data_IF_902017468247
#
_entry.id   IF_902017468247
#
_cell.length_a   1.000
_cell.length_b   1.000
_cell.length_c   1.000
_cell.angle_alpha   90.00
_cell.angle_beta   90.00
_cell.angle_gamma   90.00
#
_symmetry.space_group_name_H-M   'P 1'
#
loop_
_entity.id
_entity.type
_entity.pdbx_description
1 polymer ?
#
# COMPACT_ATOMS: atom_id res chain seq x y z
N UNK A 1 -10.02 -17.26 4.31
CA UNK A 1 -10.63 -17.24 5.15
C UNK A 1 -9.69 -16.29 6.56
N UNK A 2 -8.54 -15.55 5.65
CA UNK A 2 -8.15 -14.58 6.51
C UNK A 2 -8.47 -13.68 6.16
N UNK A 3 -9.45 -12.83 7.27
CA UNK A 3 -9.77 -11.57 7.78
C UNK A 3 -9.07 -10.53 8.47
N UNK A 4 -8.03 -10.69 7.65
CA UNK A 4 -7.05 -9.25 8.62
C UNK A 4 -7.63 -7.98 8.78
N UNK A 5 -8.06 -7.39 9.87
CA UNK A 5 -8.64 -6.01 10.38
C UNK A 5 -7.44 -4.89 10.42
N UNK A 6 -8.09 -3.78 9.85
CA UNK A 6 -7.32 -2.60 10.08
C UNK A 6 -6.37 -2.35 11.59
N UNK A 7 -7.43 -2.61 12.27
CA UNK A 7 -6.46 -2.65 13.91
C UNK A 7 -5.08 -3.85 13.96
N UNK A 8 -5.22 -5.01 13.56
CA UNK A 8 -4.05 -5.86 13.31
C UNK A 8 -2.84 -5.41 12.46
N UNK A 9 -3.47 -4.61 11.46
CA UNK A 9 -2.33 -4.05 10.66
C UNK A 9 -1.63 -2.72 11.36
N UNK A 10 -2.07 -1.64 11.37
CA UNK A 10 -1.65 -0.87 12.63
C UNK A 10 -0.96 -0.92 13.68
N UNK A 11 -1.37 -2.06 14.27
CA UNK A 11 -0.34 -3.02 15.55
C UNK A 11 0.73 -2.95 15.20
N UNK A 12 0.80 -3.96 14.00
CA UNK A 12 2.02 -4.83 12.69
C UNK A 12 2.93 -3.43 12.53
N UNK A 13 2.45 -2.26 12.24
CA UNK A 13 3.15 -0.78 12.09
C UNK A 13 3.32 -0.55 12.27
N UNK A 14 3.87 -0.40 13.69
CA UNK A 14 3.98 0.28 15.15
C UNK A 14 5.38 -1.15 15.70
N UNK A 15 4.93 -2.02 15.47
CA UNK A 15 5.85 -3.42 16.36
C UNK A 15 7.30 -3.79 15.26
N UNK A 16 7.09 -3.56 13.59
CA UNK A 16 7.91 -3.89 12.65
C UNK A 16 8.15 -3.19 11.74
N UNK A 17 8.96 -2.38 12.08
CA UNK A 17 9.78 -0.64 11.70
C UNK A 17 10.17 -0.85 10.32
N UNK A 18 10.87 -2.70 10.38
CA UNK A 18 12.08 -2.64 9.32
C UNK A 18 11.48 -3.55 8.02
N UNK A 19 10.47 -3.84 8.41
CA UNK A 19 9.52 -4.37 7.00
C UNK A 19 9.40 -3.92 5.40
N UNK A 20 10.02 -5.10 5.06
CA UNK A 20 10.67 -4.40 3.13
C UNK A 20 9.40 -4.88 2.53
N UNK A 21 9.31 -6.17 2.89
CA UNK A 21 7.83 -6.45 1.98
C UNK A 21 6.31 -6.81 3.13
N UNK A 22 5.37 -6.29 2.50
CA UNK A 22 3.99 -6.78 2.85
C UNK A 22 3.49 -7.09 1.80
N UNK A 23 2.48 -8.09 2.51
CA UNK A 23 1.23 -8.58 1.42
C UNK A 23 0.00 -8.98 2.29
N UNK A 24 -1.31 -7.45 1.94
CA UNK A 24 -2.61 -7.62 2.20
C UNK A 24 -3.48 -7.43 1.39
N UNK A 25 -3.57 -8.25 0.18
CA UNK A 25 -4.24 -8.79 -0.92
C UNK A 25 -5.56 -9.33 -0.12
N UNK A 26 -6.55 -8.89 -1.24
CA UNK A 26 -8.03 -9.80 -0.75
C UNK A 26 -8.54 -8.97 0.73
N UNK A 27 -8.21 -8.10 1.50
CA UNK A 27 -8.65 -7.75 3.12
C UNK A 27 -9.88 -6.66 2.80
N UNK A 28 -10.63 -7.70 2.79
CA UNK A 28 -12.39 -6.65 3.18
C UNK A 28 -12.53 -5.63 4.07
N UNK A 29 -11.46 -5.40 5.47
CA UNK A 29 -11.36 -5.09 6.61
C UNK A 29 -10.31 -4.00 6.67
N UNK A 30 -9.91 -3.95 5.67
CA UNK A 30 -8.90 -3.32 5.85
C UNK A 30 -8.98 -1.20 5.16
N UNK A 31 -8.31 -0.70 5.44
CA UNK A 31 -8.74 0.95 4.59
C UNK A 31 -7.67 1.68 4.72
N UNK A 32 -8.08 2.98 4.50
CA UNK A 32 -7.01 4.05 4.15
C UNK A 32 -6.34 4.51 5.98
N UNK A 33 -6.93 4.07 6.46
CA UNK A 33 -6.01 4.76 7.85
C UNK A 33 -5.19 3.69 8.22
N UNK A 34 -5.63 2.65 7.91
CA UNK A 34 -4.35 1.35 8.33
C UNK A 34 -2.76 1.32 7.34
N UNK A 35 -3.39 1.90 6.06
CA UNK A 35 -2.05 2.07 4.86
C UNK A 35 -1.53 3.25 5.48
N UNK A 36 -1.83 4.32 5.62
CA UNK A 36 -1.67 5.39 6.01
C UNK A 36 -0.46 4.67 7.01
N UNK A 37 -0.70 4.50 8.44
CA UNK A 37 -0.36 3.83 9.74
C UNK A 37 1.19 3.28 8.44
N UNK A 38 0.90 2.05 8.23
CA UNK A 38 2.19 1.80 7.42
C UNK A 38 3.38 2.72 6.68
N UNK A 39 2.37 3.24 5.42
CA UNK A 39 3.07 4.62 5.02
C UNK A 39 4.13 5.33 6.19
N UNK A 40 3.76 6.07 7.40
CA UNK A 40 4.59 6.26 8.06
C UNK A 40 5.54 5.92 9.03
N UNK A 41 5.14 4.38 8.91
CA UNK A 41 6.10 3.02 10.15
C UNK A 41 7.24 2.58 9.01
N UNK A 42 7.06 2.20 8.03
CA UNK A 42 7.97 1.92 6.82
C UNK A 42 8.45 2.56 6.05
N UNK A 43 9.59 3.06 6.19
CA UNK A 43 10.17 4.12 5.43
C UNK A 43 11.09 3.33 4.37
N UNK A 44 11.30 1.91 4.59
CA UNK A 44 12.28 0.69 3.69
C UNK A 44 11.59 -0.03 3.00
N UNK A 45 9.74 0.14 3.37
CA UNK A 45 9.24 -0.85 2.66
C UNK A 45 9.40 -0.68 1.13
N UNK A 46 9.61 -1.68 0.07
CA UNK A 46 9.65 -2.22 -1.31
C UNK A 46 8.70 -2.76 -2.07
N UNK A 47 8.03 -3.72 -1.13
CA UNK A 47 7.03 -4.67 -1.73
C UNK A 47 6.26 -4.39 -1.48
N UNK A 48 4.90 -4.09 -2.14
CA UNK A 48 3.52 -3.95 -1.27
C UNK A 48 2.66 -4.57 -2.15
N UNK A 49 1.66 -5.54 -1.57
CA UNK A 49 0.61 -5.88 -2.49
C UNK A 49 -0.52 -5.32 -1.55
N UNK A 50 -1.69 -4.50 -2.22
CA UNK A 50 -2.99 -4.46 -2.29
C UNK A 50 -4.00 -4.69 -2.91
N UNK A 51 -3.68 -5.83 -4.03
CA UNK A 51 -4.33 -6.26 -4.79
C UNK A 51 -5.99 -6.33 -4.37
N UNK A 52 -6.99 -6.45 -4.68
CA UNK A 52 -8.31 -7.08 -4.29
C UNK A 52 -8.95 -6.34 -3.02
N UNK A 53 -8.61 -4.63 -2.81
CA UNK A 53 -9.03 -4.38 -1.68
C UNK A 53 -9.79 -3.59 -2.10
N UNK A 54 -11.23 -3.39 -2.23
CA UNK A 54 -12.31 -2.68 -3.32
C UNK A 54 -12.21 -1.14 -2.02
N UNK A 55 -11.66 -0.85 -0.98
CA UNK A 55 -12.25 0.00 -0.32
C UNK A 55 -11.15 0.89 -0.19
N UNK A 56 -10.37 0.38 -0.36
CA UNK A 56 -8.59 1.66 -0.67
C UNK A 56 -9.00 2.49 -1.85
N UNK A 57 -7.74 3.74 -1.48
CA UNK A 57 -8.41 4.51 -2.70
C UNK A 57 -7.35 5.29 -2.65
N UNK A 58 -7.08 6.19 -3.51
CA UNK A 58 -5.87 6.92 -4.04
C UNK A 58 -5.26 7.76 -2.65
N UNK A 59 -5.95 7.94 -1.26
CA UNK A 59 -5.96 8.55 -0.22
C UNK A 59 -4.27 7.38 0.09
N UNK A 60 -4.83 6.33 0.45
CA UNK A 60 -3.85 5.12 0.86
C UNK A 60 -2.40 5.55 -0.08
N UNK A 61 -2.49 5.43 -1.60
CA UNK A 61 -1.26 5.66 -2.04
C UNK A 61 -0.88 6.42 -1.94
N UNK A 62 -1.29 7.44 -2.12
CA UNK A 62 -0.40 8.86 -1.99
C UNK A 62 0.86 9.11 -0.62
N UNK A 63 -0.28 7.89 0.10
CA UNK A 63 0.43 8.48 1.19
C UNK A 63 1.75 7.15 1.33
N UNK A 64 1.64 6.06 1.16
CA UNK A 64 2.88 5.33 0.40
C UNK A 64 4.03 5.82 -0.35
N UNK A 65 3.16 6.68 -1.26
CA UNK A 65 4.42 6.87 -2.31
C UNK A 65 5.01 7.88 -1.52
N UNK A 66 4.16 8.92 -0.22
CA UNK A 66 5.34 9.96 0.29
C UNK A 66 6.20 9.27 1.04
N UNK A 67 5.66 7.84 2.08
CA UNK A 67 6.60 7.65 2.77
C UNK A 67 7.31 7.01 3.10
N UNK A 68 7.29 5.79 1.71
CA UNK A 68 7.79 4.93 1.10
C UNK A 68 9.04 5.02 0.32
N UNK A 69 9.69 6.01 0.20
CA UNK A 69 10.35 6.04 -1.06
C UNK A 69 11.26 5.35 -1.99
N UNK A 70 11.41 4.34 -1.00
CA UNK A 70 12.12 3.03 -2.03
C UNK A 70 11.49 2.25 -2.62
N UNK A 71 10.06 2.37 -2.79
CA UNK A 71 8.87 1.59 -3.33
C UNK A 71 9.91 0.48 -4.63
N UNK A 72 9.75 -0.61 -4.75
CA UNK A 72 10.00 -1.44 -6.50
C UNK A 72 9.30 -1.77 -6.64
N UNK A 73 8.23 -2.55 -5.89
CA UNK A 73 7.04 -3.36 -6.61
C UNK A 73 5.43 -2.94 -6.08
N UNK A 74 4.83 -2.49 -6.64
CA UNK A 74 3.36 -2.64 -6.39
C UNK A 74 2.18 -2.98 -6.79
N UNK A 75 1.51 -3.94 -6.23
CA UNK A 75 0.37 -4.46 -6.91
C UNK A 75 -1.03 -3.98 -6.09
N UNK A 76 -1.61 -3.53 -7.27
CA UNK A 76 -3.14 -2.33 -7.20
C UNK A 76 -4.16 -3.49 -8.55
N UNK A 77 -4.32 -4.86 -8.32
CA UNK A 77 -4.68 -5.34 -9.69
C UNK A 77 -6.20 -5.33 -9.04
N UNK A 78 -7.60 -5.49 -9.56
CA UNK A 78 -8.76 -5.13 -9.00
C UNK A 78 -8.68 -3.91 -7.92
N UNK A 79 -8.02 -2.78 -7.68
CA UNK A 79 -8.67 -1.97 -7.01
C UNK A 79 -9.23 -0.63 -7.01
N UNK A 80 -10.46 -0.81 -7.74
CA UNK A 80 -11.46 -0.16 -8.27
C UNK A 80 -11.14 1.18 -8.18
N UNK A 81 -11.49 1.09 -6.68
CA UNK A 81 -11.25 3.01 -5.94
C UNK A 81 -9.58 4.12 -6.34
N UNK A 82 -8.66 3.55 -7.03
CA UNK A 82 -7.73 3.97 -7.19
C UNK A 82 -7.52 4.51 -8.88
N UNK A 83 -7.16 5.74 -8.65
CA UNK A 83 -7.22 6.70 -10.41
C UNK A 83 -6.10 7.15 -10.60
N UNK A 84 -5.76 7.57 -11.91
CA UNK A 84 -4.66 8.50 -12.57
C UNK A 84 -4.47 9.57 -11.25
N UNK A 85 -4.63 9.88 -10.45
CA UNK A 85 -3.96 10.97 -9.55
C UNK A 85 -3.34 10.10 -8.94
N UNK A 86 -3.41 9.52 -7.98
CA UNK A 86 -2.33 8.62 -6.94
C UNK A 86 -1.24 7.93 -7.81
N UNK A 87 -1.69 7.36 -9.04
CA UNK A 87 -0.62 7.11 -10.03
C UNK A 87 0.59 7.75 -10.59
N UNK A 88 0.12 8.99 -11.06
CA UNK A 88 0.73 10.01 -11.36
C UNK A 88 1.55 10.28 -9.77
N UNK A 89 1.15 10.61 -8.77
CA UNK A 89 1.87 10.96 -7.82
C UNK A 89 3.31 9.71 -7.43
N UNK A 90 2.54 8.24 -7.29
CA UNK A 90 3.50 7.15 -7.22
C UNK A 90 4.90 7.27 -8.41
N UNK A 91 4.56 7.75 -9.88
CA UNK A 91 5.66 8.31 -10.50
C UNK A 91 6.27 9.09 -10.65
N UNK A 92 6.08 10.16 -9.85
CA UNK A 92 6.54 11.18 -9.61
C UNK A 92 7.62 11.19 -8.37
N UNK A 93 7.37 10.07 -6.92
CA UNK A 93 8.08 10.14 -6.08
C UNK A 93 8.66 8.87 -6.07
N UNK A 94 8.20 7.93 -6.30
CA UNK A 94 9.05 6.64 -6.39
C UNK A 94 9.85 5.96 -7.50
N UNK A 95 11.05 6.89 -7.99
CA UNK A 95 11.81 6.74 -8.85
C UNK A 95 12.66 5.12 -8.86
N UNK A 96 12.49 4.49 -8.05
CA UNK A 96 12.90 3.00 -8.01
C UNK A 96 12.33 2.07 -8.25
N UNK A 97 10.56 2.55 -8.52
CA UNK A 97 10.04 1.49 -9.70
C UNK A 97 9.85 0.57 -10.36
N UNK A 98 9.89 -0.74 -10.35
CA UNK A 98 10.81 -1.63 -10.77
C UNK A 98 9.43 -2.34 -11.68
N UNK A 99 8.47 -2.48 -10.96
CA UNK A 99 6.71 -3.24 -11.09
C UNK A 99 5.83 -2.64 -10.67
N UNK A 100 4.99 -2.20 -11.19
CA UNK A 100 3.39 -1.92 -10.85
C UNK A 100 2.50 -2.55 -11.67
N UNK A 101 1.42 -3.21 -10.94
CA UNK A 101 0.31 -3.79 -11.67
C UNK A 101 -1.23 -3.60 -11.19
N UNK A 102 -1.71 -2.76 -12.22
CA UNK A 102 -2.66 -2.37 -12.49
C UNK A 102 -3.49 -2.99 -13.12
N UNK A 103 -3.65 -4.42 -13.45
CA UNK A 103 -4.90 -4.85 -13.96
C UNK A 103 -6.17 -4.90 -13.14
N UNK A 104 -7.26 -5.01 -14.19
CA UNK A 104 -8.54 -5.22 -14.07
C UNK A 104 -8.92 -6.52 -14.37
#
# INVERSE_FOLDING_TARGET
DSNISSASVIEIARSCPNLVYLNLNGQPSINDESICAIARSYVNLQHLDLSFNEIITDKAISAIATGCPDMRNYFLEGCERITDKSIKKTAQLNRNLQKLILTS
#
